data_IF_951339049939
#
_entry.id   IF_951339049939
#
_cell.length_a   1.000
_cell.length_b   1.000
_cell.length_c   1.000
_cell.angle_alpha   90.00
_cell.angle_beta   90.00
_cell.angle_gamma   90.00
#
_symmetry.space_group_name_H-M   'P 1'
#
loop_
_entity.id
_entity.type
_entity.pdbx_description
1 polymer ?
#
# COMPACT_ATOMS: atom_id res chain seq x y z
N UNK A 1 -23.77 -43.03 -5.03
CA UNK A 1 -23.93 -41.43 -4.69
C UNK A 1 -22.74 -40.23 -4.68
N UNK A 2 -22.67 -39.23 -5.87
CA UNK A 2 -21.51 -38.35 -5.51
C UNK A 2 -22.38 -37.31 -5.84
N UNK A 3 -22.49 -36.15 -4.07
CA UNK A 3 -22.92 -35.07 -4.19
C UNK A 3 -22.06 -34.33 -4.98
N UNK A 4 -23.01 -33.56 -6.28
CA UNK A 4 -22.74 -32.54 -7.15
C UNK A 4 -22.60 -31.45 -5.72
N UNK A 5 -21.19 -30.57 -5.77
CA UNK A 5 -20.86 -29.35 -5.03
C UNK A 5 -20.92 -28.25 -6.37
N UNK A 6 -21.94 -27.39 -6.15
CA UNK A 6 -22.41 -26.38 -6.95
C UNK A 6 -20.75 -25.43 -7.23
N UNK A 7 -20.55 -25.54 -8.39
CA UNK A 7 -19.35 -24.45 -8.92
C UNK A 7 -19.91 -23.11 -8.38
N UNK A 8 -19.52 -22.54 -7.72
CA UNK A 8 -19.59 -21.24 -7.33
C UNK A 8 -18.94 -20.61 -8.19
N UNK A 9 -19.02 -20.24 -9.66
CA UNK A 9 -18.64 -19.32 -10.84
C UNK A 9 -18.11 -17.86 -10.36
N UNK A 10 -16.79 -17.21 -9.66
CA UNK A 10 -16.84 -16.18 -8.96
C UNK A 10 -17.32 -15.19 -9.99
N UNK A 11 -17.66 -13.84 -9.76
CA UNK A 11 -17.56 -12.91 -10.94
C UNK A 11 -16.62 -12.56 -11.77
N UNK A 12 -17.16 -12.73 -13.41
CA UNK A 12 -15.72 -12.34 -14.30
C UNK A 12 -15.56 -10.77 -13.88
N UNK A 13 -14.39 -10.76 -13.21
CA UNK A 13 -13.83 -9.66 -13.35
C UNK A 13 -13.20 -9.39 -14.75
N UNK A 14 -14.01 -8.32 -15.30
CA UNK A 14 -13.48 -7.90 -17.07
C UNK A 14 -12.15 -7.74 -17.33
N UNK A 15 -11.65 -8.04 -17.91
CA UNK A 15 -10.09 -7.95 -18.17
C UNK A 15 -9.64 -6.65 -18.94
N UNK A 16 -10.49 -5.09 -18.72
CA UNK A 16 -10.39 -4.46 -19.23
C UNK A 16 -9.49 -3.24 -18.53
N UNK A 17 -9.09 -3.69 -17.05
CA UNK A 17 -8.45 -2.48 -16.74
C UNK A 17 -7.87 -3.46 -14.78
N UNK A 18 -8.10 -4.40 -14.85
CA UNK A 18 -7.11 -4.94 -13.36
C UNK A 18 -5.19 -4.62 -13.81
N UNK A 19 -5.16 -2.92 -13.16
CA UNK A 19 -4.56 -2.25 -13.24
C UNK A 19 -3.93 -3.26 -11.90
N UNK A 20 -2.59 -4.55 -11.69
CA UNK A 20 -2.06 -5.09 -10.72
C UNK A 20 -1.36 -3.50 -10.23
N UNK A 21 -2.39 -2.57 -8.82
CA UNK A 21 -1.79 -2.36 -7.87
C UNK A 21 -1.03 -2.93 -6.92
N UNK A 22 0.37 -3.48 -7.54
CA UNK A 22 1.44 -3.60 -6.79
C UNK A 22 1.30 -2.72 -5.82
N UNK A 23 1.36 -2.62 -4.33
CA UNK A 23 1.56 -1.92 -3.38
C UNK A 23 2.89 -1.63 -3.27
N UNK A 24 3.76 -0.90 -4.16
CA UNK A 24 4.74 -0.53 -3.79
C UNK A 24 5.18 0.28 -2.60
N UNK A 25 6.09 -0.15 -1.78
CA UNK A 25 6.93 0.80 -0.58
C UNK A 25 6.73 2.27 -1.27
N UNK A 26 6.58 3.38 -0.03
CA UNK A 26 6.29 4.49 -0.30
C UNK A 26 5.58 5.14 -1.90
N UNK A 27 4.73 4.16 -2.44
CA UNK A 27 3.76 4.57 -3.62
C UNK A 27 2.49 4.61 -2.97
N UNK A 28 2.90 5.68 -2.38
CA UNK A 28 0.85 6.50 -1.25
C UNK A 28 -0.25 6.13 -2.72
N UNK A 29 0.36 7.00 -3.65
CA UNK A 29 -1.02 7.47 -5.00
C UNK A 29 -0.95 6.01 -5.90
N UNK A 30 -0.33 5.38 -5.82
CA UNK A 30 -0.49 3.94 -6.42
C UNK A 30 -0.32 3.74 -7.88
N UNK A 31 0.76 5.32 -8.54
CA UNK A 31 0.75 5.47 -10.13
C UNK A 31 1.96 4.82 -10.66
N UNK A 32 2.97 4.17 -9.54
CA UNK A 32 4.11 3.13 -9.49
C UNK A 32 5.35 4.02 -9.93
N UNK A 33 5.13 5.14 -8.98
CA UNK A 33 6.75 5.69 -8.72
C UNK A 33 6.51 6.26 -7.18
N UNK A 34 7.71 6.51 -6.57
CA UNK A 34 7.48 6.94 -5.40
C UNK A 34 8.52 8.68 -5.30
N UNK A 35 7.67 9.52 -5.75
CA UNK A 35 8.24 10.83 -5.50
C UNK A 35 7.23 11.74 -4.32
N UNK A 36 7.55 12.98 -4.32
CA UNK A 36 7.75 14.10 -4.20
C UNK A 36 5.99 14.32 -3.20
N UNK A 37 4.77 13.97 -4.35
CA UNK A 37 3.62 13.75 -4.57
C UNK A 37 3.00 12.50 -2.94
N UNK A 38 3.93 11.24 -3.04
CA UNK A 38 3.39 10.34 -2.29
C UNK A 38 3.93 11.00 -1.05
N UNK A 39 4.82 11.76 -1.12
CA UNK A 39 5.37 12.03 0.53
C UNK A 39 4.75 13.36 1.24
N UNK A 40 4.03 14.16 0.48
CA UNK A 40 3.28 15.20 0.46
C UNK A 40 2.26 14.39 0.99
N UNK A 41 1.44 13.14 0.50
CA UNK A 41 0.44 12.94 0.43
C UNK A 41 0.60 11.88 1.97
N UNK A 42 1.12 10.82 1.97
CA UNK A 42 1.90 10.44 3.32
C UNK A 42 1.57 11.72 4.48
N UNK A 43 2.93 12.71 4.69
CA UNK A 43 3.12 13.43 5.53
C UNK A 43 1.28 14.56 5.57
N UNK A 44 0.34 14.65 5.13
CA UNK A 44 -0.51 14.84 5.29
C UNK A 44 -1.52 14.30 6.18
N UNK A 45 -1.31 12.90 6.28
CA UNK A 45 -2.21 12.14 7.00
C UNK A 45 -1.82 12.47 8.94
N UNK A 46 -0.75 12.70 8.72
CA UNK A 46 -0.53 13.47 10.22
C UNK A 46 0.21 12.26 11.05
N UNK A 47 0.05 11.19 10.71
CA UNK A 47 0.81 10.43 11.75
C UNK A 47 2.52 10.01 11.64
N UNK A 48 3.04 11.02 11.10
CA UNK A 48 4.59 10.80 11.31
C UNK A 48 4.98 10.57 12.86
N UNK A 49 5.71 10.15 13.37
CA UNK A 49 6.41 10.50 14.78
C UNK A 49 4.90 11.11 15.95
N UNK A 50 3.67 10.33 15.56
CA UNK A 50 2.70 10.79 16.50
C UNK A 50 2.45 10.20 18.07
N UNK A 51 1.78 10.74 19.01
CA UNK A 51 1.69 10.39 19.86
C UNK A 51 0.50 9.44 20.33
N UNK A 52 -0.11 8.72 18.87
CA UNK A 52 -0.82 7.70 18.56
C UNK A 52 -1.00 6.14 18.37
N UNK A 53 -0.36 5.59 19.24
CA UNK A 53 0.12 3.86 18.86
C UNK A 53 -1.15 3.58 17.81
N UNK A 54 -0.35 2.68 17.54
CA UNK A 54 -0.91 1.55 16.76
C UNK A 54 -2.36 2.20 15.48
N UNK A 55 -2.41 3.18 15.48
CA UNK A 55 -3.16 3.96 14.35
C UNK A 55 -2.57 4.36 12.89
N UNK A 56 -1.88 3.63 12.89
CA UNK A 56 -0.91 3.93 11.35
C UNK A 56 -1.09 2.60 10.50
N UNK A 57 -1.83 3.24 9.12
CA UNK A 57 -1.88 1.96 8.35
C UNK A 57 -1.12 2.28 7.23
N UNK A 58 -0.94 1.19 5.75
CA UNK A 58 -0.04 1.35 5.25
C UNK A 58 0.06 2.78 4.38
N UNK A 59 -1.86 3.14 4.38
CA UNK A 59 -1.77 4.03 3.52
C UNK A 59 -1.02 5.24 4.81
N UNK A 60 -1.23 5.36 5.71
CA UNK A 60 -0.62 6.54 6.51
C UNK A 60 0.84 6.03 7.12
N UNK A 61 1.52 5.42 6.53
CA UNK A 61 3.25 5.42 6.18
C UNK A 61 3.41 4.08 6.75
N UNK A 62 2.81 3.79 7.35
CA UNK A 62 3.28 1.92 7.95
C UNK A 62 3.72 0.94 7.38
N UNK A 63 4.67 1.11 6.29
CA UNK A 63 5.36 0.45 5.68
C UNK A 63 5.86 -0.83 5.67
N UNK A 64 6.85 -0.83 6.68
CA UNK A 64 7.10 -2.27 7.52
C UNK A 64 5.85 -2.92 8.47
N UNK A 65 5.06 -2.21 8.20
CA UNK A 65 3.43 -3.54 9.63
C UNK A 65 3.95 -3.47 10.83
N UNK A 66 4.08 -2.20 11.52
CA UNK A 66 4.48 -2.30 13.16
C UNK A 66 3.25 -1.36 13.94
N UNK A 67 2.51 -0.80 12.92
CA UNK A 67 1.31 0.01 13.24
C UNK A 67 1.89 1.41 13.43
N UNK A 68 3.01 1.98 12.94
CA UNK A 68 3.42 3.62 13.43
C UNK A 68 3.64 3.94 11.74
N UNK A 69 3.92 5.03 11.74
CA UNK A 69 4.56 5.86 10.76
C UNK A 69 5.38 6.64 11.29
N UNK A 70 7.14 5.98 11.44
CA UNK A 70 8.15 6.29 12.00
C UNK A 70 9.03 6.76 11.08
N UNK A 71 10.44 6.91 11.44
CA UNK A 71 11.56 7.16 10.37
C UNK A 71 12.48 5.57 10.12
N UNK A 72 11.50 4.52 10.30
CA UNK A 72 11.78 3.38 9.97
C UNK A 72 11.59 2.97 8.53
N UNK A 73 9.88 3.46 8.41
CA UNK A 73 9.45 3.46 7.74
C UNK A 73 10.00 4.46 6.34
N UNK A 74 10.07 5.43 6.43
CA UNK A 74 10.72 6.45 5.65
C UNK A 74 12.12 5.91 5.19
N UNK A 75 12.84 5.31 6.11
CA UNK A 75 14.23 4.67 5.47
C UNK A 75 14.38 3.48 4.42
N UNK A 76 13.35 2.65 5.00
CA UNK A 76 12.67 1.43 4.84
C UNK A 76 12.23 2.14 2.93
N UNK A 77 11.24 2.92 2.78
CA UNK A 77 11.22 3.19 1.69
C UNK A 77 11.92 4.41 0.59
N UNK A 78 12.89 4.79 0.97
CA UNK A 78 14.11 5.66 0.32
C UNK A 78 15.10 4.02 -0.17
N UNK A 79 15.22 2.72 0.99
CA UNK A 79 16.36 2.07 0.72
C UNK A 79 15.54 1.01 -0.63
N UNK A 80 13.77 0.90 -0.34
CA UNK A 80 12.93 0.03 -1.70
C UNK A 80 12.62 1.03 -2.90
N UNK A 81 12.90 2.37 -2.65
CA UNK A 81 12.75 3.12 -3.68
C UNK A 81 13.70 2.87 -5.05
N UNK A 82 13.09 1.89 -6.13
CA UNK A 82 14.04 2.44 -6.79
C UNK A 82 13.38 3.08 -8.23
N UNK A 83 14.10 4.24 -8.66
CA UNK A 83 13.93 4.59 -10.08
C UNK A 83 13.96 4.03 -11.01
N UNK A 84 11.81 4.09 -11.42
CA UNK A 84 11.80 3.19 -12.45
C UNK A 84 11.21 4.57 -13.88
N UNK A 85 11.92 4.63 -14.71
CA UNK A 85 12.40 5.49 -15.73
C UNK A 85 10.45 6.38 -16.40
#
# INVERSE_FOLDING_TARGET
PLFAVPLITPPLVSPVAARAIFARVGDINGDGRFDSQDLIAVLQAGQFEDDSRGNSSWRDGDWNGDGEFDTQDLVLAMQSGYEGE
#
